data_IF_114630583916
#
_entry.id   IF_114630583916
#
_cell.length_a   1.000
_cell.length_b   1.000
_cell.length_c   1.000
_cell.angle_alpha   90.00
_cell.angle_beta   90.00
_cell.angle_gamma   90.00
#
_symmetry.space_group_name_H-M   'P 1'
#
loop_
_entity.id
_entity.type
_entity.pdbx_description
1 polymer ?
#
# COMPACT_ATOMS: atom_id res chain seq x y z
N UNK A 1 -11.22 -7.48 6.87
CA UNK A 1 -11.20 -6.98 4.97
C UNK A 1 -10.83 -8.66 4.47
N UNK A 2 -11.58 -8.83 3.22
CA UNK A 2 -11.57 -9.76 2.36
C UNK A 2 -10.36 -9.82 1.82
N UNK A 3 -8.94 -10.46 2.23
CA UNK A 3 -7.66 -9.88 1.49
C UNK A 3 -7.60 -10.03 -0.53
N UNK A 4 -9.13 -10.96 -1.12
CA UNK A 4 -9.28 -10.43 -2.92
C UNK A 4 -9.26 -8.90 -3.23
N UNK A 5 -9.82 -8.13 -2.01
CA UNK A 5 -10.34 -6.89 -1.86
C UNK A 5 -8.83 -5.79 -1.95
N UNK A 6 -8.13 -6.16 -1.81
CA UNK A 6 -6.70 -5.27 -1.51
C UNK A 6 -5.69 -5.96 -2.57
N UNK A 7 -4.98 -5.21 -3.73
CA UNK A 7 -4.27 -5.24 -4.86
C UNK A 7 -3.00 -5.85 -4.21
N UNK A 8 -2.26 -6.46 -5.24
CA UNK A 8 -1.10 -6.99 -4.97
C UNK A 8 -0.56 -5.99 -4.97
N UNK A 9 0.77 -5.62 -4.24
CA UNK A 9 1.26 -4.58 -4.01
C UNK A 9 2.23 -4.20 -5.78
N UNK A 10 2.45 -4.97 -6.59
CA UNK A 10 3.42 -4.49 -7.95
C UNK A 10 4.83 -4.47 -7.84
N UNK A 11 5.39 -4.60 -6.94
CA UNK A 11 6.67 -4.77 -6.78
C UNK A 11 6.83 -6.13 -5.72
N UNK A 12 8.12 -6.50 -5.73
CA UNK A 12 8.25 -7.64 -5.15
C UNK A 12 9.39 -7.02 -4.33
N UNK A 13 9.20 -7.17 -2.62
CA UNK A 13 10.39 -6.87 -1.53
C UNK A 13 11.84 -7.30 -1.98
N UNK A 14 12.61 -6.52 -1.79
CA UNK A 14 13.77 -6.98 -2.55
C UNK A 14 14.55 -6.94 -3.68
N UNK A 15 13.74 -6.31 -4.65
CA UNK A 15 13.87 -6.39 -6.37
C UNK A 15 15.18 -5.56 -6.63
N UNK A 16 15.62 -6.10 -7.40
CA UNK A 16 17.46 -5.39 -7.79
C UNK A 16 17.52 -4.45 -6.72
N UNK A 17 18.66 -5.13 -6.00
CA UNK A 17 19.50 -4.70 -4.90
C UNK A 17 20.74 -3.94 -5.53
N UNK A 18 20.89 -2.78 -5.24
CA UNK A 18 21.92 -1.83 -5.91
C UNK A 18 21.83 -1.51 -6.69
N UNK A 19 20.90 -1.89 -7.85
CA UNK A 19 21.10 -1.19 -9.17
C UNK A 19 21.07 0.07 -9.45
N UNK A 20 19.60 1.17 -8.70
CA UNK A 20 19.50 2.08 -8.85
C UNK A 20 20.63 2.63 -8.02
N UNK A 21 20.91 2.49 -6.65
CA UNK A 21 21.66 3.22 -5.99
C UNK A 21 21.83 2.52 -5.26
N UNK A 22 23.04 2.48 -4.67
CA UNK A 22 23.92 1.46 -3.53
C UNK A 22 22.68 1.61 -2.35
N UNK A 23 22.76 0.80 -1.48
CA UNK A 23 21.72 0.62 -0.31
C UNK A 23 20.52 0.12 -0.37
N UNK A 24 19.83 0.39 -1.74
CA UNK A 24 17.92 0.55 -2.19
C UNK A 24 18.09 -0.38 -3.08
N UNK A 25 16.55 -0.96 -3.42
CA UNK A 25 16.30 -2.14 -4.03
C UNK A 25 15.29 -0.74 -5.43
N UNK A 26 14.35 -1.81 -6.02
CA UNK A 26 13.72 -0.98 -7.24
C UNK A 26 12.46 -0.99 -6.94
N UNK A 27 11.28 0.60 -6.88
CA UNK A 27 10.36 0.49 -6.92
C UNK A 27 9.95 1.08 -8.42
N UNK A 28 8.43 1.53 -8.43
CA UNK A 28 8.25 1.96 -9.68
C UNK A 28 6.92 3.31 -9.74
N UNK A 29 7.01 4.26 -9.96
CA UNK A 29 5.70 5.49 -9.74
C UNK A 29 5.94 5.88 -10.94
N UNK A 30 6.06 5.30 -12.02
CA UNK A 30 5.98 5.59 -13.70
C UNK A 30 7.35 5.60 -14.28
N UNK A 31 8.58 5.50 -13.59
CA UNK A 31 9.67 5.28 -13.80
C UNK A 31 9.98 4.29 -12.57
N UNK A 32 11.33 3.43 -12.81
CA UNK A 32 11.82 2.64 -11.60
C UNK A 32 12.59 3.79 -10.75
N UNK A 33 12.65 3.99 -9.75
CA UNK A 33 12.39 4.37 -8.39
C UNK A 33 13.47 3.82 -7.02
N UNK A 34 14.82 4.10 -6.43
CA UNK A 34 15.09 3.27 -5.60
C UNK A 34 14.17 3.66 -4.51
N UNK A 35 14.13 2.32 -3.59
CA UNK A 35 12.98 2.39 -2.68
C UNK A 35 13.68 1.68 -1.11
N UNK A 36 13.30 1.58 -0.49
CA UNK A 36 14.00 0.81 1.05
C UNK A 36 13.59 -0.76 0.46
N UNK A 37 14.94 -1.40 0.62
CA UNK A 37 15.27 -3.02 0.18
C UNK A 37 13.69 -3.58 0.88
N UNK A 38 13.18 -3.25 2.60
CA UNK A 38 12.54 -3.62 3.20
C UNK A 38 10.81 -3.19 2.80
N UNK A 39 10.85 -2.60 1.47
CA UNK A 39 9.60 -2.24 1.27
C UNK A 39 8.91 -2.93 -0.37
N UNK A 40 8.02 -3.89 -0.45
CA UNK A 40 6.78 -3.67 0.45
C UNK A 40 6.78 -4.34 1.66
N UNK A 41 6.15 -4.15 2.93
CA UNK A 41 5.72 -5.16 3.56
C UNK A 41 5.44 -6.50 3.77
N UNK A 42 5.59 -7.61 4.39
CA UNK A 42 5.09 -8.41 4.08
C UNK A 42 3.44 -8.67 3.73
N UNK A 43 2.86 -9.37 3.15
CA UNK A 43 1.63 -9.46 2.67
C UNK A 43 0.57 -9.56 3.86
N UNK A 44 0.81 -10.65 4.43
CA UNK A 44 0.23 -10.85 6.07
C UNK A 44 -0.10 -9.92 6.62
N UNK A 45 1.17 -9.25 7.05
CA UNK A 45 1.06 -8.56 8.58
C UNK A 45 1.07 -7.20 7.33
N UNK A 46 0.49 -6.73 6.49
CA UNK A 46 0.17 -5.52 5.87
C UNK A 46 -1.35 -5.52 6.03
N UNK A 47 -2.27 -7.04 5.33
CA UNK A 47 -3.12 -7.25 5.45
C UNK A 47 -3.98 -6.70 7.34
N UNK A 48 -3.12 -8.10 7.89
CA UNK A 48 -3.59 -8.05 9.27
C UNK A 48 -3.40 -6.58 9.65
N UNK A 49 -2.66 -5.57 9.60
CA UNK A 49 -2.61 -3.97 10.10
C UNK A 49 -3.91 -3.45 9.29
N UNK A 50 -4.10 -3.27 7.87
CA UNK A 50 -5.09 -2.56 7.81
C UNK A 50 -6.96 -3.34 8.15
N UNK A 51 -6.85 -4.47 8.02
CA UNK A 51 -8.06 -4.96 9.49
C UNK A 51 -7.86 -4.46 10.86
N UNK A 52 -6.97 -4.26 11.38
CA UNK A 52 -6.84 -3.34 12.60
C UNK A 52 -7.40 -1.87 12.67
N UNK A 53 -6.68 -1.06 11.46
CA UNK A 53 -6.76 0.56 10.85
C UNK A 53 -8.02 0.42 10.51
N UNK A 54 -8.92 -0.63 10.01
CA UNK A 54 -10.22 -0.53 9.79
C UNK A 54 -10.97 -0.67 10.82
N UNK A 55 -10.77 -1.61 11.72
CA UNK A 55 -11.95 -1.66 12.81
C UNK A 55 -11.63 -0.03 13.65
N UNK A 56 -10.84 0.59 13.66
CA UNK A 56 -10.30 1.64 14.73
C UNK A 56 -10.46 3.14 14.14
N UNK A 57 -10.97 2.69 12.44
CA UNK A 57 -11.32 3.96 11.30
C UNK A 57 -9.89 4.97 11.27
N UNK A 58 -8.95 4.90 11.56
CA UNK A 58 -7.87 5.55 11.40
C UNK A 58 -6.68 5.25 11.65
N UNK A 59 -5.78 5.62 10.73
CA UNK A 59 -4.02 5.12 10.82
C UNK A 59 -3.56 6.65 11.27
N UNK A 60 -2.79 6.43 12.20
CA UNK A 60 -2.30 7.98 13.01
C UNK A 60 -2.73 9.18 12.10
N UNK A 61 -4.16 9.39 12.83
CA UNK A 61 -4.83 10.33 13.15
C UNK A 61 -5.55 10.94 11.58
N UNK A 62 -5.70 9.98 10.72
CA UNK A 62 -5.65 9.70 9.52
C UNK A 62 -6.80 9.09 8.98
N UNK A 63 -8.23 9.27 8.82
CA UNK A 63 -9.74 8.64 9.01
C UNK A 63 -9.59 7.65 7.58
N UNK A 64 -9.45 6.46 7.74
CA UNK A 64 -9.56 5.63 6.78
C UNK A 64 -10.91 4.68 7.24
N UNK A 65 -11.66 4.18 5.56
CA UNK A 65 -13.08 3.55 5.33
C UNK A 65 -13.03 3.25 3.95
N UNK A 66 -13.65 2.05 4.02
CA UNK A 66 -14.11 1.75 3.10
C UNK A 66 -15.07 0.10 2.86
N UNK A 67 -15.94 -0.09 1.84
CA UNK A 67 -16.95 -1.37 1.70
C UNK A 67 -16.06 -2.48 1.60
N UNK A 68 -16.58 -3.39 2.43
CA UNK A 68 -16.13 -4.89 1.98
C UNK A 68 -16.88 -5.37 1.30
N UNK A 69 -17.57 -4.97 0.88
CA UNK A 69 -18.99 -5.80 -0.10
C UNK A 69 -17.66 -6.21 -0.99
N UNK A 70 -18.11 -7.44 -1.68
CA UNK A 70 -16.93 -7.76 -2.71
C UNK A 70 -17.65 -7.60 -3.78
N UNK A 71 -18.68 -7.54 -3.84
CA UNK A 71 -19.66 -7.44 -4.91
C UNK A 71 -19.88 -5.90 -6.06
N UNK A 72 -19.47 -5.16 -4.78
CA UNK A 72 -19.23 -3.29 -4.99
C UNK A 72 -17.38 -2.98 -5.34
N UNK A 73 -17.73 -2.90 -6.94
CA UNK A 73 -16.68 -2.70 -7.30
C UNK A 73 -16.34 -0.99 -8.41
N UNK A 74 -17.22 -0.69 -7.92
CA UNK A 74 -17.70 0.88 -7.98
C UNK A 74 -16.34 1.94 -8.25
N UNK A 75 -16.09 2.72 -8.83
CA UNK A 75 -14.66 3.28 -9.22
C UNK A 75 -14.51 3.85 -8.13
N UNK A 76 -15.87 4.27 -7.18
CA UNK A 76 -15.18 5.01 -6.07
C UNK A 76 -14.91 4.76 -4.73
N UNK A 77 -15.41 3.28 -4.37
CA UNK A 77 -15.63 1.79 -3.64
C UNK A 77 -13.71 1.23 -3.49
N UNK A 78 -13.34 1.41 -4.90
CA UNK A 78 -12.04 1.04 -5.00
C UNK A 78 -11.19 2.70 -4.90
N UNK A 79 -11.46 3.43 -5.00
CA UNK A 79 -10.36 4.63 -4.81
C UNK A 79 -10.34 5.07 -3.39
N UNK A 80 -11.52 4.60 -2.65
CA UNK A 80 -11.46 4.48 -0.96
C UNK A 80 -10.73 3.02 -0.57
N UNK A 81 -10.73 2.25 -1.16
CA UNK A 81 -9.99 1.03 -0.74
C UNK A 81 -8.68 0.82 -0.93
N UNK A 82 -7.94 1.49 -2.30
CA UNK A 82 -6.44 1.78 -2.67
C UNK A 82 -5.94 2.93 -1.42
N UNK A 83 -6.60 4.12 -1.67
CA UNK A 83 -6.89 5.58 -0.54
C UNK A 83 -6.10 4.40 0.85
N UNK A 84 -7.21 4.08 1.39
CA UNK A 84 -6.71 2.89 2.64
C UNK A 84 -5.56 2.37 2.74
N UNK A 85 -5.69 1.70 1.45
CA UNK A 85 -4.05 0.69 1.51
C UNK A 85 -2.69 2.07 1.60
N UNK A 86 -2.87 3.19 0.63
CA UNK A 86 -2.20 3.90 0.55
C UNK A 86 -1.54 5.09 2.12
N UNK A 87 -2.42 5.03 2.82
CA UNK A 87 -2.52 5.73 3.95
C UNK A 87 -1.17 4.88 4.75
N UNK A 88 -1.99 3.55 5.40
CA UNK A 88 -1.48 2.65 5.94
C UNK A 88 -0.11 1.93 5.57
N UNK A 89 0.52 2.05 4.47
CA UNK A 89 1.30 2.21 3.62
C UNK A 89 2.23 2.58 4.35
N UNK A 90 2.04 4.12 3.93
CA UNK A 90 2.96 5.58 3.98
C UNK A 90 3.19 5.47 5.64
N UNK A 91 2.54 4.70 6.36
CA UNK A 91 2.74 4.82 8.16
C UNK A 91 3.13 3.49 8.58
N UNK A 92 3.54 2.38 7.81
CA UNK A 92 3.25 1.10 8.51
C UNK A 92 4.11 0.37 9.47
N UNK A 93 5.24 1.87 9.93
CA UNK A 93 6.28 1.21 10.81
C UNK A 93 5.11 2.06 12.41
N UNK A 94 4.39 2.30 12.40
CA UNK A 94 3.46 3.10 13.55
C UNK A 94 4.12 4.47 13.11
N UNK A 95 4.15 5.13 12.33
CA UNK A 95 4.74 6.97 12.51
C UNK A 95 4.06 7.04 10.86
N UNK A 96 3.52 8.27 11.15
CA UNK A 96 3.13 8.71 9.92
C UNK A 96 4.14 9.42 9.21
N UNK A 97 4.47 8.51 7.43
CA UNK A 97 5.25 8.84 6.70
C UNK A 97 6.68 8.05 6.81
N UNK A 98 6.72 7.35 8.00
CA UNK A 98 7.94 6.47 8.59
C UNK A 98 7.41 5.19 7.88
N UNK A 99 6.56 5.01 6.34
CA UNK A 99 6.08 3.68 6.29
C UNK A 99 6.60 3.14 5.16
N UNK A 100 6.49 2.53 4.22
CA UNK A 100 6.91 2.09 2.78
C UNK A 100 6.38 3.27 1.54
N UNK A 101 7.44 3.58 0.56
CA UNK A 101 6.85 4.62 -0.28
C UNK A 101 5.53 3.86 -1.00
N UNK A 102 4.59 4.83 -1.96
CA UNK A 102 3.88 4.09 -2.87
C UNK A 102 4.38 3.68 -3.75
N UNK A 103 5.73 3.86 -4.26
CA UNK A 103 6.38 3.30 -5.12
C UNK A 103 7.08 2.16 -4.88
N UNK A 104 6.58 1.40 -3.53
CA UNK A 104 7.04 -0.16 -3.25
C UNK A 104 5.46 -0.84 -3.50
N UNK A 105 4.61 -0.07 -4.39
CA UNK A 105 3.07 -0.47 -4.10
C UNK A 105 2.46 0.05 -5.22
N UNK A 106 2.78 0.15 -6.61
CA UNK A 106 2.12 0.38 -7.74
C UNK A 106 1.01 0.83 -7.91
N UNK A 107 0.45 -1.09 -7.95
CA UNK A 107 -0.43 -1.53 -8.24
C UNK A 107 -1.58 -0.16 -7.35
N UNK A 108 -1.52 -0.32 -6.02
CA UNK A 108 -2.30 1.13 -5.16
C UNK A 108 -2.81 2.20 -5.56
N UNK A 109 -1.17 2.71 -6.38
CA UNK A 109 -1.86 3.77 -6.86
C UNK A 109 -2.61 4.01 -8.21
N UNK A 110 -2.33 2.72 -8.58
CA UNK A 110 -2.64 2.62 -10.29
C UNK A 110 -4.82 2.46 -9.37
N UNK A 111 -5.08 2.05 -8.89
CA UNK A 111 -6.15 1.95 -8.37
C UNK A 111 -6.91 2.82 -7.78
N UNK A 112 -6.16 3.76 -6.61
CA UNK A 112 -6.61 5.10 -6.32
C UNK A 112 -6.87 6.19 -7.30
N UNK A 113 -6.17 6.05 -8.62
CA UNK A 113 -6.46 6.67 -10.10
C UNK A 113 -7.27 6.49 -10.48
N UNK A 114 -7.39 5.44 -10.85
CA UNK A 114 -8.51 4.71 -11.76
C UNK A 114 -9.70 4.59 -11.37
N UNK A 115 -9.83 3.56 -9.69
CA UNK A 115 -11.08 2.50 -9.28
C UNK A 115 -10.50 1.25 -9.80
#
# INVERSE_FOLDING_TARGET
>A
VDETLVPEFGVITGTDPNVLQVGSCTGFNGQFVPIPCTCPPVRNQFIDALNNALILGNVEGEAITFSNDASDQSVATNKQRATACVILLQSFNGEKGSGCPVASAPNFKTQQDTG
#
